data_IF_399799958644
#
_entry.id   IF_399799958644
#
_cell.length_a   1.000
_cell.length_b   1.000
_cell.length_c   1.000
_cell.angle_alpha   90.00
_cell.angle_beta   90.00
_cell.angle_gamma   90.00
#
_symmetry.space_group_name_H-M   'P 1'
#
loop_
_entity.id
_entity.type
_entity.pdbx_description
1 polymer ?
#
# COMPACT_ATOMS: atom_id res chain seq x y z
N UNK A 1 -17.78 -46.42 18.34
CA UNK A 1 -17.02 -47.05 19.56
C UNK A 1 -17.62 -48.63 19.49
N UNK A 2 -18.59 -49.43 18.98
CA UNK A 2 -19.05 -50.61 18.86
C UNK A 2 -17.56 -51.61 18.22
N UNK A 3 -17.57 -50.66 17.29
CA UNK A 3 -16.14 -51.80 16.56
C UNK A 3 -14.78 -51.94 16.86
N UNK A 4 -14.48 -50.53 17.88
CA UNK A 4 -13.01 -50.90 18.69
C UNK A 4 -13.43 -51.64 19.85
N UNK A 5 -14.42 -51.65 20.39
CA UNK A 5 -14.54 -52.82 21.69
C UNK A 5 -13.94 -54.49 20.71
N UNK A 6 -15.03 -54.32 20.05
CA UNK A 6 -14.60 -55.65 19.18
C UNK A 6 -13.50 -56.25 18.78
N UNK A 7 -12.63 -55.44 17.76
CA UNK A 7 -11.31 -55.36 17.63
C UNK A 7 -10.63 -56.02 19.31
N UNK A 8 -10.97 -55.05 20.06
CA UNK A 8 -10.08 -55.69 21.15
C UNK A 8 -10.47 -56.70 21.89
N UNK A 9 -11.52 -57.04 21.52
CA UNK A 9 -11.96 -58.78 22.65
C UNK A 9 -11.59 -59.87 21.53
N UNK A 10 -11.24 -59.47 20.06
CA UNK A 10 -10.50 -60.53 19.30
C UNK A 10 -9.03 -60.67 19.87
N UNK A 11 -8.33 -59.61 19.76
CA UNK A 11 -7.11 -59.45 19.92
C UNK A 11 -7.08 -59.42 21.42
N UNK A 12 -7.44 -59.69 22.28
CA UNK A 12 -7.46 -60.14 23.50
C UNK A 12 -7.21 -61.88 23.73
N UNK A 13 -7.95 -62.42 22.68
CA UNK A 13 -8.33 -63.95 23.00
C UNK A 13 -6.99 -64.68 22.29
N UNK A 14 -6.46 -63.86 21.47
CA UNK A 14 -5.59 -64.60 20.72
C UNK A 14 -4.00 -64.38 21.20
N UNK A 15 -3.89 -63.77 22.06
CA UNK A 15 -2.86 -63.77 23.36
C UNK A 15 -2.50 -64.99 24.29
N UNK A 16 -1.57 -66.23 23.87
CA UNK A 16 -1.55 -67.11 24.49
C UNK A 16 -0.92 -66.40 26.34
N UNK A 17 -1.03 -67.42 27.23
CA UNK A 17 -1.49 -66.67 28.82
C UNK A 17 0.17 -66.31 29.49
N UNK A 18 1.39 -67.31 28.56
CA UNK A 18 2.54 -67.26 29.03
C UNK A 18 3.41 -65.81 28.94
N UNK A 19 2.69 -65.46 27.35
CA UNK A 19 3.60 -63.71 27.23
C UNK A 19 3.06 -62.47 27.72
N UNK A 20 1.90 -62.85 28.01
CA UNK A 20 1.81 -61.37 28.64
C UNK A 20 2.06 -60.99 30.30
N UNK A 21 3.08 -61.70 31.21
CA UNK A 21 3.02 -61.27 31.85
C UNK A 21 4.33 -60.47 32.05
N UNK A 22 5.27 -60.36 30.92
CA UNK A 22 6.72 -59.42 30.73
C UNK A 22 6.45 -58.44 29.70
N UNK A 23 5.48 -58.23 28.57
CA UNK A 23 5.81 -57.67 26.97
C UNK A 23 4.54 -57.48 27.51
N UNK A 24 3.51 -57.72 26.77
CA UNK A 24 2.24 -57.47 26.23
C UNK A 24 1.57 -55.87 27.00
N UNK A 25 1.89 -55.71 28.36
CA UNK A 25 1.23 -54.05 28.39
C UNK A 25 2.19 -53.16 28.01
N UNK A 26 3.87 -53.09 27.86
CA UNK A 26 4.51 -52.52 27.39
C UNK A 26 4.38 -52.85 25.92
N UNK A 27 4.07 -53.26 25.23
CA UNK A 27 4.21 -53.23 23.85
C UNK A 27 2.75 -52.64 23.26
N UNK A 28 1.56 -52.52 23.96
CA UNK A 28 0.32 -51.97 23.66
C UNK A 28 0.75 -50.25 24.11
N UNK A 29 1.27 -49.85 25.49
CA UNK A 29 1.36 -48.33 25.72
C UNK A 29 2.20 -47.75 24.75
N UNK A 30 3.48 -48.73 24.50
CA UNK A 30 4.24 -48.33 23.26
C UNK A 30 3.73 -47.39 21.91
N UNK A 31 2.77 -48.13 21.50
CA UNK A 31 2.05 -47.95 20.55
C UNK A 31 0.59 -47.27 20.64
N UNK A 32 0.11 -47.03 21.73
CA UNK A 32 -0.75 -45.46 21.87
C UNK A 32 -0.65 -44.52 22.36
N UNK A 33 0.89 -44.49 23.12
CA UNK A 33 1.88 -43.57 23.33
C UNK A 33 2.52 -42.96 22.12
N UNK A 34 3.08 -43.90 20.82
CA UNK A 34 3.39 -43.43 19.28
C UNK A 34 2.12 -42.52 18.71
N UNK A 35 1.21 -43.33 18.87
CA UNK A 35 -0.16 -43.09 18.35
C UNK A 35 -0.81 -41.42 18.75
N UNK A 36 -0.48 -41.46 19.88
CA UNK A 36 -1.05 -40.01 20.42
C UNK A 36 0.66 -38.73 20.19
N UNK A 37 1.81 -39.64 20.21
CA UNK A 37 2.61 -38.59 20.21
C UNK A 37 2.93 -38.29 18.52
N UNK A 38 2.57 -39.20 17.42
CA UNK A 38 2.05 -39.28 16.05
C UNK A 38 1.19 -37.75 16.15
N UNK A 39 0.30 -37.98 16.32
CA UNK A 39 -0.79 -37.12 16.43
C UNK A 39 -0.58 -35.44 16.78
N UNK A 40 0.22 -35.55 17.98
CA UNK A 40 0.33 -34.72 18.37
C UNK A 40 1.05 -33.50 17.76
N UNK A 41 2.37 -34.27 17.13
CA UNK A 41 3.29 -33.80 16.21
C UNK A 41 2.74 -33.40 14.99
N UNK A 42 1.90 -34.52 14.17
CA UNK A 42 0.93 -33.50 12.94
C UNK A 42 -0.19 -32.36 13.42
N UNK A 43 -0.48 -32.45 14.54
CA UNK A 43 -1.31 -30.98 14.69
C UNK A 43 -0.39 -29.91 14.91
N UNK A 44 0.77 -30.13 15.59
CA UNK A 44 1.71 -28.86 15.44
C UNK A 44 1.98 -28.75 14.45
N UNK A 45 2.36 -29.22 13.53
CA UNK A 45 3.01 -28.86 12.26
C UNK A 45 2.06 -28.31 11.66
N UNK A 46 0.67 -29.02 11.43
CA UNK A 46 -1.02 -28.25 10.74
C UNK A 46 -0.90 -26.87 11.15
N UNK A 47 -0.92 -26.90 12.34
CA UNK A 47 -1.35 -25.38 13.48
C UNK A 47 -0.06 -24.71 13.00
N UNK A 48 1.47 -25.07 12.94
CA UNK A 48 2.69 -24.25 12.61
C UNK A 48 2.58 -23.82 11.51
N UNK A 49 1.72 -24.48 10.21
CA UNK A 49 2.06 -24.27 8.80
C UNK A 49 0.43 -23.46 8.49
N UNK A 50 -0.87 -23.03 9.10
CA UNK A 50 -1.57 -22.09 9.31
C UNK A 50 -0.95 -20.47 9.73
N UNK A 51 -0.24 -20.88 10.72
CA UNK A 51 0.41 -19.61 11.16
C UNK A 51 1.60 -19.42 10.13
N UNK A 52 2.34 -20.26 9.97
CA UNK A 52 3.32 -19.61 8.74
C UNK A 52 2.33 -18.81 7.97
N UNK A 53 1.47 -19.58 6.94
CA UNK A 53 0.55 -19.04 6.04
C UNK A 53 -0.12 -17.72 6.59
N UNK A 54 -1.07 -17.43 7.27
CA UNK A 54 -0.98 -16.35 7.70
C UNK A 54 -0.19 -15.32 8.03
N UNK A 55 0.79 -15.80 8.95
CA UNK A 55 2.08 -14.61 9.38
C UNK A 55 2.26 -14.32 7.78
N UNK A 56 2.73 -15.00 6.63
CA UNK A 56 3.72 -14.61 5.79
C UNK A 56 2.41 -14.29 4.53
N UNK A 57 1.16 -14.85 4.53
CA UNK A 57 0.02 -13.68 3.36
C UNK A 57 -0.27 -12.59 4.04
N UNK A 58 -0.79 -12.66 5.07
CA UNK A 58 -1.12 -10.92 5.53
C UNK A 58 -0.08 -9.49 5.64
N UNK A 59 1.21 -10.63 6.14
CA UNK A 59 2.20 -9.16 6.15
C UNK A 59 2.91 -8.75 4.73
N UNK A 60 3.20 -9.79 4.05
CA UNK A 60 4.25 -9.26 2.60
C UNK A 60 3.02 -8.58 1.84
N UNK A 61 1.75 -8.81 2.07
CA UNK A 61 1.00 -7.92 1.00
C UNK A 61 0.81 -6.32 1.51
N UNK A 62 0.68 -5.96 2.74
CA UNK A 62 0.90 -4.83 3.24
C UNK A 62 2.26 -4.22 3.46
N UNK A 63 3.39 -5.24 3.32
CA UNK A 63 4.60 -4.85 3.18
C UNK A 63 5.02 -4.35 1.67
N UNK A 64 4.53 -5.31 0.92
CA UNK A 64 4.37 -4.74 -0.34
C UNK A 64 3.95 -3.63 -1.58
N UNK A 65 2.60 -3.05 -0.60
CA UNK A 65 1.92 -2.01 -1.04
C UNK A 65 2.11 -0.57 -0.48
N UNK A 66 3.14 -1.08 0.56
CA UNK A 66 3.69 0.10 1.46
C UNK A 66 4.95 0.45 0.67
N UNK A 67 5.81 -0.39 0.06
CA UNK A 67 6.53 -0.26 -0.64
C UNK A 67 6.58 1.26 -0.92
N UNK A 68 8.52 2.21 -0.54
CA UNK A 68 8.60 3.07 -1.19
C UNK A 68 9.63 2.91 -2.68
N UNK A 69 9.90 3.82 -3.65
CA UNK A 69 10.71 3.54 -4.49
C UNK A 69 12.09 3.73 -4.13
N UNK A 70 12.80 2.69 -4.62
CA UNK A 70 14.14 1.42 -4.59
C UNK A 70 14.27 1.01 -3.58
N UNK A 71 12.74 0.51 -2.76
CA UNK A 71 12.71 -0.61 -1.71
C UNK A 71 12.93 -1.62 -2.88
N UNK A 72 13.12 -3.13 -2.15
CA UNK A 72 13.21 -4.75 -2.67
C UNK A 72 11.69 -4.69 -3.58
N UNK A 73 10.93 -4.64 -2.51
CA UNK A 73 9.43 -4.69 -2.98
C UNK A 73 8.47 -3.84 -4.10
N UNK A 74 9.01 -2.84 -4.12
CA UNK A 74 8.35 -1.85 -5.45
C UNK A 74 8.47 -1.96 -6.54
N UNK A 75 8.97 -2.79 -7.12
CA UNK A 75 8.52 -3.66 -8.49
C UNK A 75 7.21 -4.01 -8.67
N UNK A 76 6.96 -4.86 -7.68
CA UNK A 76 5.98 -5.76 -7.42
C UNK A 76 5.07 -4.55 -6.96
N UNK A 77 5.02 -3.81 -6.19
CA UNK A 77 4.33 -2.97 -5.93
C UNK A 77 3.35 -2.55 -7.45
N UNK A 78 4.69 -1.61 -8.50
CA UNK A 78 4.32 -0.99 -9.52
C UNK A 78 3.70 -1.84 -10.66
N UNK A 79 3.82 -3.35 -10.81
CA UNK A 79 2.95 -4.48 -11.68
C UNK A 79 1.91 -4.18 -10.40
N UNK A 80 1.34 -4.75 -9.32
CA UNK A 80 -0.10 -4.51 -8.97
C UNK A 80 -0.98 -3.45 -9.34
N UNK A 81 0.14 -2.06 -9.40
CA UNK A 81 -0.97 -0.86 -9.78
C UNK A 81 -1.09 -0.87 -10.90
N UNK A 82 -0.50 -1.21 -11.76
CA UNK A 82 -0.53 -1.11 -13.06
C UNK A 82 -1.82 -2.15 -13.84
N UNK A 83 -2.10 -3.74 -13.19
CA UNK A 83 -2.64 -4.35 -13.11
C UNK A 83 -4.21 -3.99 -13.05
N UNK A 84 -4.43 -3.33 -11.60
CA UNK A 84 -5.25 -2.61 -10.30
C UNK A 84 -6.10 -1.51 -11.52
N UNK A 85 -4.86 -0.43 -12.01
CA UNK A 85 -5.57 0.53 -12.90
C UNK A 85 -6.15 0.43 -14.33
N UNK A 86 -5.49 -0.94 -15.09
CA UNK A 86 -6.33 -1.53 -16.07
C UNK A 86 -7.67 -1.92 -15.57
N UNK A 87 -8.01 -3.01 -14.97
CA UNK A 87 -9.11 -3.47 -14.38
C UNK A 87 -10.20 -2.09 -14.14
N UNK A 88 -9.52 -1.04 -12.88
CA UNK A 88 -10.45 -0.33 -12.70
C UNK A 88 -10.76 1.09 -13.63
N UNK A 89 -10.09 0.92 -14.27
CA UNK A 89 -10.15 1.89 -15.42
C UNK A 89 -9.84 2.85 -14.64
N UNK A 90 -9.51 3.52 -13.47
CA UNK A 90 -9.77 4.96 -12.87
C UNK A 90 -8.00 5.35 -13.05
N UNK A 91 -8.19 5.95 -14.30
CA UNK A 91 -7.06 6.84 -14.46
C UNK A 91 -6.37 7.83 -13.18
N UNK A 92 -6.72 8.51 -12.73
CA UNK A 92 -6.60 9.02 -11.33
C UNK A 92 -5.89 7.98 -10.23
N UNK A 93 -6.51 6.95 -10.45
CA UNK A 93 -5.19 6.27 -9.01
C UNK A 93 -3.52 6.52 -9.12
N UNK A 94 -2.57 6.21 -10.49
CA UNK A 94 -1.34 7.00 -10.74
C UNK A 94 -0.75 8.01 -10.02
N UNK A 95 -2.11 9.14 -10.45
CA UNK A 95 -1.80 10.19 -9.28
C UNK A 95 -1.94 10.22 -8.03
N UNK A 96 -2.67 9.13 -7.30
CA UNK A 96 -2.89 9.15 -5.82
C UNK A 96 -1.96 8.13 -5.52
N UNK A 97 -0.96 7.56 -5.73
CA UNK A 97 -0.35 7.00 -5.72
C UNK A 97 1.33 6.80 -5.42
N UNK A 98 1.05 8.10 -6.57
CA UNK A 98 2.71 9.05 -6.44
C UNK A 98 2.78 10.25 -5.29
N UNK A 99 1.76 10.98 -4.73
CA UNK A 99 0.92 11.70 -3.77
C UNK A 99 1.59 10.55 -2.14
N UNK A 100 1.14 9.33 -2.02
CA UNK A 100 1.27 8.82 -1.15
C UNK A 100 3.24 8.23 -0.99
N UNK A 101 3.81 8.14 -2.55
CA UNK A 101 5.35 7.74 -2.15
C UNK A 101 5.68 8.94 -1.85
N UNK A 102 5.63 10.35 -2.37
CA UNK A 102 6.24 11.83 -1.74
C UNK A 102 6.17 11.76 -0.54
N UNK A 103 4.95 11.76 0.17
CA UNK A 103 4.74 11.50 1.48
C UNK A 103 5.20 10.39 2.34
N UNK A 104 5.55 9.64 2.12
CA UNK A 104 6.60 8.10 2.45
C UNK A 104 7.80 8.74 2.33
N UNK A 105 8.68 9.36 1.20
CA UNK A 105 9.79 9.40 1.19
C UNK A 105 10.02 10.30 1.85
N UNK A 106 9.50 11.56 1.90
CA UNK A 106 9.80 12.75 2.99
C UNK A 106 9.60 12.60 4.24
N UNK A 107 8.57 11.57 5.05
CA UNK A 107 9.08 11.00 6.39
C UNK A 107 10.35 9.92 6.73
N UNK A 108 10.49 9.17 5.36
CA UNK A 108 11.94 8.83 5.48
C UNK A 108 13.39 9.35 5.39
N UNK A 109 13.23 10.91 4.91
CA UNK A 109 13.72 11.46 4.83
C UNK A 109 14.75 12.56 6.06
N UNK A 110 13.35 12.59 6.85
CA UNK A 110 13.44 13.13 7.72
C UNK A 110 14.13 12.41 9.08
N UNK A 111 13.90 11.05 8.83
CA UNK A 111 14.30 10.00 9.78
C UNK A 111 16.02 9.37 9.44
N UNK A 112 16.11 9.82 8.65
CA UNK A 112 17.57 9.62 8.19
C UNK A 112 18.14 11.08 8.55
N UNK A 113 17.58 12.23 8.06
CA UNK A 113 18.28 13.23 9.10
C UNK A 113 18.03 13.15 10.37
N UNK A 114 17.65 12.83 10.89
CA UNK A 114 18.03 12.61 12.34
C UNK A 114 18.80 12.12 13.06
N UNK A 115 18.58 10.82 11.95
CA UNK A 115 19.84 9.86 12.27
C UNK A 115 21.04 9.86 11.84
N UNK A 116 21.38 11.18 10.94
CA UNK A 116 22.20 11.68 10.44
C UNK A 116 23.20 10.50 9.24
N UNK A 117 21.94 9.98 8.61
CA UNK A 117 22.55 9.01 7.83
C UNK A 117 23.43 9.18 6.39
N UNK A 118 24.08 9.19 5.87
CA UNK A 118 24.27 9.58 4.09
C UNK A 118 23.39 8.62 3.45
N UNK A 119 22.54 8.07 3.69
CA UNK A 119 21.65 7.46 2.85
C UNK A 119 20.21 8.79 2.49
N UNK A 120 20.47 9.93 3.40
CA UNK A 120 19.35 10.74 3.20
C UNK A 120 19.38 11.57 1.70
N UNK A 121 20.59 11.60 0.76
CA UNK A 121 20.76 12.30 -0.40
C UNK A 121 20.09 10.84 -1.37
N UNK A 122 20.13 9.65 -1.23
CA UNK A 122 19.22 9.04 -2.01
C UNK A 122 17.89 8.98 -2.26
N UNK A 123 17.37 9.30 -0.41
CA UNK A 123 16.05 9.23 -0.71
C UNK A 123 15.77 10.44 -1.07
N UNK A 124 16.42 11.68 -1.21
CA UNK A 124 15.94 12.93 -1.73
C UNK A 124 16.06 13.20 -3.25
N UNK A 125 16.41 12.44 -4.02
CA UNK A 125 17.14 12.33 -5.76
C UNK A 125 15.46 11.43 -5.67
N UNK A 126 14.80 10.36 -4.78
CA UNK A 126 13.95 9.78 -5.28
C UNK A 126 12.85 10.07 -4.89
N UNK A 127 12.29 11.07 -3.83
CA UNK A 127 11.84 12.54 -4.48
C UNK A 127 11.13 13.32 -5.59
N UNK A 128 12.37 13.95 -5.70
CA UNK A 128 12.39 14.55 -6.82
C UNK A 128 12.29 14.15 -7.99
N UNK A 129 12.35 12.67 -8.32
CA UNK A 129 12.32 11.62 -9.15
C UNK A 129 10.11 11.14 -9.25
N UNK A 130 9.73 11.22 -8.03
CA UNK A 130 8.60 11.09 -7.86
C UNK A 130 7.90 11.75 -8.04
N UNK A 131 8.06 12.98 -7.71
CA UNK A 131 7.57 14.46 -8.23
C UNK A 131 7.34 15.00 -9.97
N UNK A 132 8.31 14.32 -10.16
CA UNK A 132 8.80 14.17 -11.65
C UNK A 132 7.59 13.18 -12.45
N UNK A 133 7.39 11.57 -11.82
CA UNK A 133 6.68 11.10 -12.31
C UNK A 133 4.71 11.64 -11.93
N UNK A 134 4.85 12.05 -10.79
CA UNK A 134 3.46 12.81 -10.65
C UNK A 134 3.23 14.00 -11.42
N UNK A 135 4.13 14.56 -11.87
CA UNK A 135 3.81 16.09 -13.15
C UNK A 135 3.69 15.08 -14.24
N UNK A 136 4.24 14.26 -14.55
CA UNK A 136 3.48 13.39 -15.72
C UNK A 136 2.33 12.82 -15.48
N UNK A 137 1.88 12.40 -14.71
CA UNK A 137 0.32 11.61 -14.23
C UNK A 137 -0.47 12.31 -14.23
N UNK A 138 -0.08 13.38 -13.75
CA UNK A 138 -1.12 15.08 -13.65
C UNK A 138 -1.16 15.46 -15.26
N UNK A 139 -0.09 15.65 -16.08
CA UNK A 139 -0.34 15.91 -17.37
C UNK A 139 -1.31 15.20 -18.66
N UNK A 140 -0.57 13.57 -17.97
CA UNK A 140 -1.61 12.93 -18.86
C UNK A 140 -3.09 12.87 -18.54
N UNK A 141 -3.46 12.70 -17.27
CA UNK A 141 -4.43 13.02 -17.33
C UNK A 141 -5.80 14.63 -17.61
N UNK A 142 -4.93 15.49 -17.10
CA UNK A 142 -5.42 16.80 -17.89
C UNK A 142 -5.45 16.53 -18.99
N UNK A 143 -4.38 16.26 -20.29
CA UNK A 143 -4.02 15.72 -21.49
C UNK A 143 -5.05 14.79 -22.23
N UNK A 144 -5.68 14.10 -21.45
CA UNK A 144 -7.23 13.12 -21.75
C UNK A 144 -8.67 14.08 -21.45
N UNK A 145 -8.47 14.49 -20.24
CA UNK A 145 -9.61 15.47 -20.06
C UNK A 145 -9.89 16.59 -21.19
N UNK A 146 -8.71 17.11 -21.59
CA UNK A 146 -8.61 18.42 -22.27
C UNK A 146 -9.21 17.66 -24.00
N UNK A 147 -9.08 16.39 -24.44
CA UNK A 147 -9.36 15.68 -25.37
C UNK A 147 -10.89 15.51 -25.57
N UNK A 148 -10.79 15.22 -24.43
CA UNK A 148 -12.54 14.65 -23.85
C UNK A 148 -13.58 15.66 -23.77
N UNK A 149 -12.79 16.84 -24.23
CA UNK A 149 -13.85 18.11 -23.75
C UNK A 149 -14.44 18.28 -22.25
N UNK A 150 -13.84 17.27 -21.32
CA UNK A 150 -15.05 17.08 -19.92
C UNK A 150 -14.13 18.03 -18.89
N UNK A 151 -15.11 18.73 -17.68
CA UNK A 151 -14.47 19.15 -16.57
C UNK A 151 -14.59 18.28 -15.82
N UNK A 152 -13.50 17.58 -15.20
CA UNK A 152 -13.58 16.62 -14.25
C UNK A 152 -13.58 17.39 -12.45
N UNK A 153 -14.73 17.90 -12.12
CA UNK A 153 -13.83 18.18 -10.76
C UNK A 153 -13.63 18.06 -9.94
N UNK A 154 -13.76 16.06 -9.69
CA UNK A 154 -13.28 15.45 -8.45
C UNK A 154 -11.56 15.27 -9.29
N UNK A 155 -11.20 15.69 -10.60
CA UNK A 155 -10.01 15.50 -10.60
C UNK A 155 -9.13 16.91 -9.36
N UNK A 156 -10.31 18.04 -10.16
CA UNK A 156 -9.76 19.20 -9.37
C UNK A 156 -9.72 19.11 -7.80
N UNK A 157 -10.82 18.88 -7.68
CA UNK A 157 -10.80 18.49 -5.80
C UNK A 157 -9.90 17.92 -5.25
N UNK A 158 -9.48 16.64 -6.29
CA UNK A 158 -7.75 15.62 -5.56
C UNK A 158 -6.88 16.78 -5.77
N UNK A 159 -6.39 17.65 -7.13
CA UNK A 159 -5.33 18.23 -6.37
C UNK A 159 -5.49 19.83 -5.78
N UNK A 160 -6.58 19.99 -5.33
CA UNK A 160 -6.48 20.96 -4.24
C UNK A 160 -5.89 19.87 -2.67
N UNK A 161 -6.95 19.12 -2.69
CA UNK A 161 -6.76 18.26 -1.74
C UNK A 161 -5.10 17.62 -1.59
N UNK A 162 -4.38 17.26 -2.94
CA UNK A 162 -3.25 17.15 -2.77
C UNK A 162 -2.32 18.45 -2.25
N UNK A 163 -2.59 19.82 -2.80
CA UNK A 163 -2.07 20.86 -2.85
C UNK A 163 -1.42 20.51 -0.80
N UNK A 164 -3.15 20.80 -0.22
CA UNK A 164 -3.17 21.18 1.06
C UNK A 164 -2.09 20.18 2.07
N UNK A 165 -1.73 18.35 1.22
CA UNK A 165 -1.01 17.60 1.87
C UNK A 165 0.18 18.35 2.09
N UNK A 166 0.68 18.67 0.83
CA UNK A 166 2.18 19.27 0.16
C UNK A 166 2.57 20.85 1.11
N UNK A 167 1.59 21.58 1.40
CA UNK A 167 1.75 22.77 2.16
C UNK A 167 2.00 22.45 3.32
N UNK A 168 0.86 21.35 4.12
CA UNK A 168 1.26 20.54 5.28
C UNK A 168 2.52 20.01 5.51
N UNK A 169 3.13 19.65 4.42
CA UNK A 169 4.02 18.68 4.79
C UNK A 169 5.65 19.62 4.55
N UNK A 170 5.44 20.79 4.34
CA UNK A 170 6.74 21.74 3.59
C UNK A 170 6.42 22.73 5.44
N UNK A 171 5.42 23.19 6.28
CA UNK A 171 5.76 23.05 7.35
C UNK A 171 6.22 22.15 8.72
N UNK A 172 6.14 20.86 8.31
CA UNK A 172 6.95 19.67 8.74
C UNK A 172 8.03 19.58 8.34
N UNK A 173 8.51 19.54 7.22
CA UNK A 173 9.58 19.07 6.75
C UNK A 173 10.06 20.14 5.75
N UNK A 174 10.72 21.04 6.38
CA UNK A 174 11.79 22.16 5.55
C UNK A 174 12.77 22.23 4.97
N UNK A 175 13.35 21.17 4.76
CA UNK A 175 14.39 20.27 4.04
C UNK A 175 13.68 19.98 2.60
N UNK A 176 12.79 19.81 2.62
CA UNK A 176 12.46 19.06 0.93
C UNK A 176 11.25 19.73 0.44
N UNK A 177 11.52 21.52 1.25
CA UNK A 177 10.33 22.46 0.66
C UNK A 177 10.31 22.97 -0.69
N UNK A 178 11.79 22.46 -1.62
CA UNK A 178 11.75 22.79 -2.90
C UNK A 178 11.00 22.07 -3.69
N UNK A 179 10.77 20.82 -3.61
CA UNK A 179 10.72 19.50 -4.22
C UNK A 179 8.87 19.63 -3.87
N UNK A 180 8.56 20.07 -2.93
CA UNK A 180 7.13 19.96 -2.39
C UNK A 180 6.65 21.49 -3.06
N UNK A 181 7.24 22.16 -3.14
CA UNK A 181 6.81 23.77 -4.07
C UNK A 181 6.53 23.03 -5.29
N UNK A 182 7.56 22.24 -5.86
CA UNK A 182 7.12 21.95 -7.31
C UNK A 182 5.96 20.56 -7.15
N UNK A 183 6.09 20.04 -6.53
CA UNK A 183 4.78 19.41 -6.36
C UNK A 183 3.19 20.32 -6.36
N UNK A 184 3.42 21.00 -5.66
CA UNK A 184 2.51 22.12 -5.09
C UNK A 184 2.39 22.83 -6.94
N UNK A 185 3.62 23.38 -7.47
CA UNK A 185 2.92 23.99 -9.00
C UNK A 185 2.65 23.01 -9.70
N UNK A 186 2.75 21.96 -9.72
CA UNK A 186 2.13 21.00 -10.52
C UNK A 186 0.29 20.54 -10.28
N UNK A 187 0.00 21.04 -8.45
CA UNK A 187 -1.16 20.71 -8.96
C UNK A 187 -2.29 21.85 -8.92
N UNK A 188 -1.23 23.57 -9.31
CA UNK A 188 -2.11 24.54 -9.86
C UNK A 188 -2.12 24.60 -11.44
N UNK A 189 -0.92 24.29 -12.00
CA UNK A 189 -0.79 23.76 -13.30
C UNK A 189 -1.89 22.64 -13.99
N UNK A 190 -2.09 21.57 -13.14
CA UNK A 190 -2.83 20.74 -13.24
C UNK A 190 -4.42 21.09 -13.35
N UNK A 191 -4.84 22.30 -13.03
CA UNK A 191 -6.14 22.97 -12.95
C UNK A 191 -6.16 23.51 -14.44
N UNK A 192 -7.76 23.36 -14.85
CA UNK A 192 -8.09 24.06 -15.88
C UNK A 192 -8.61 25.49 -15.67
N UNK A 193 -7.45 26.59 -16.51
CA UNK A 193 -7.97 27.99 -15.86
C UNK A 193 -9.06 28.77 -15.85
N UNK A 194 -10.43 27.96 -15.93
CA UNK A 194 -11.76 28.60 -15.88
C UNK A 194 -12.06 28.81 -14.91
N UNK A 195 -10.79 29.28 -13.82
CA UNK A 195 -11.36 29.46 -12.14
C UNK A 195 -11.42 31.57 -11.84
N UNK A 196 -10.58 31.82 -12.92
CA UNK A 196 -10.18 33.09 -12.40
C UNK A 196 -10.87 34.33 -13.45
N UNK A 197 -12.09 34.15 -13.20
CA UNK A 197 -12.68 35.28 -14.44
C UNK A 197 -13.73 35.18 -13.36
N UNK A 198 -13.90 35.91 -12.38
CA UNK A 198 -14.64 36.96 -11.83
C UNK A 198 -15.00 37.91 -10.28
N UNK A 199 -14.21 38.41 -10.52
CA UNK A 199 -14.15 39.76 -9.46
C UNK A 199 -13.00 41.43 -9.34
N UNK A 200 -13.55 41.50 -11.04
CA UNK A 200 -12.84 42.45 -10.66
C UNK A 200 -13.76 43.61 -12.47
N UNK A 201 -15.00 42.98 -12.16
CA UNK A 201 -16.02 44.24 -12.59
C UNK A 201 -16.76 45.61 -12.20
N UNK A 202 -16.85 46.39 -12.12
CA UNK A 202 -17.51 47.73 -11.95
C UNK A 202 -17.39 48.60 -10.87
N UNK A 203 -16.73 49.52 -11.28
CA UNK A 203 -17.54 51.22 -10.67
C UNK A 203 -16.18 52.78 -10.79
N UNK A 204 -16.29 53.23 -11.90
CA UNK A 204 -18.03 53.34 -12.54
C UNK A 204 -16.90 53.89 -13.78
N UNK A 205 -18.30 54.57 -15.15
CA UNK A 205 -18.03 55.45 -15.87
C UNK A 205 -19.18 56.26 -15.47
N UNK A 206 -18.62 57.86 -16.13
CA UNK A 206 -19.26 58.57 -16.78
C UNK A 206 -18.41 59.30 -17.57
N UNK A 207 -19.20 59.32 -18.99
CA UNK A 207 -18.79 60.07 -19.96
C UNK A 207 -19.08 61.80 -20.05
N UNK A 208 -18.62 62.42 -20.56
CA UNK A 208 -18.62 63.54 -22.01
C UNK A 208 -18.32 63.68 -22.90
N UNK A 209 -18.95 63.83 -23.63
CA UNK A 209 -18.34 64.36 -25.50
C UNK A 209 -18.08 65.80 -25.02
N UNK A 210 -17.43 65.97 -26.20
CA UNK A 210 -17.94 67.08 -27.33
C UNK A 210 -17.58 68.74 -27.73
N UNK A 211 -16.66 68.80 -28.13
CA UNK A 211 -16.61 70.03 -29.33
C UNK A 211 -15.94 70.77 -28.55
N UNK A 212 -14.75 71.79 -29.16
CA UNK A 212 -14.73 72.56 -29.79
C UNK A 212 -14.60 74.39 -29.12
N UNK A 213 -13.25 74.44 -29.63
CA UNK A 213 -12.79 75.89 -29.95
C UNK A 213 -11.32 75.87 -30.68
#
# INVERSE_FOLDING_TARGET
>A
MHDSLKKLKKDYLDIEPQTLLESGWRGLEQRIDRQRYSRRLFAFSVIFSVILLVATGTFSVQMTQAALPGEVLYPLKRTSENVVTLLSNDKNMPVENRVKEIMGLVEKEEKLEREKSLRQQEVHVKILETVGEYSKNVSEVRGDLEKSGSKDENFQKRLDDHRGKFESLIQKHPSCAKELQGAIEITKSGKSEDGNKDENGNSGGSGSSGKGS
#
